data_IF_009616376602
#
_entry.id   IF_009616376602
#
_cell.length_a   1.000
_cell.length_b   1.000
_cell.length_c   1.000
_cell.angle_alpha   90.00
_cell.angle_beta   90.00
_cell.angle_gamma   90.00
#
_symmetry.space_group_name_H-M   'P 1'
#
loop_
_entity.id
_entity.type
_entity.pdbx_description
1 polymer ?
#
# COMPACT_ATOMS: atom_id res chain seq x y z
N UNK A 1 18.74 -14.31 12.61
CA UNK A 1 17.44 -14.89 12.77
C UNK A 1 16.16 -14.16 13.53
N UNK A 2 16.88 -13.99 14.33
CA UNK A 2 15.47 -13.10 15.39
C UNK A 2 14.84 -12.03 14.85
N UNK A 3 15.93 -10.97 14.59
CA UNK A 3 15.24 -9.75 13.86
C UNK A 3 14.30 -9.52 12.42
N UNK A 4 14.13 -10.81 11.57
CA UNK A 4 13.50 -10.79 10.69
C UNK A 4 11.89 -11.44 11.09
N UNK A 5 12.01 -12.26 11.96
CA UNK A 5 10.89 -12.53 11.94
C UNK A 5 10.58 -11.68 12.95
N UNK A 6 10.89 -11.10 14.03
CA UNK A 6 10.26 -10.13 14.85
C UNK A 6 9.65 -8.91 13.43
N UNK A 7 10.38 -8.38 12.58
CA UNK A 7 9.74 -7.40 11.61
C UNK A 7 8.87 -7.86 11.01
N UNK A 8 8.68 -9.40 10.36
CA UNK A 8 7.20 -9.78 10.12
C UNK A 8 6.52 -10.07 10.52
N UNK A 9 6.28 -10.11 12.18
CA UNK A 9 5.39 -9.92 12.85
C UNK A 9 4.42 -8.87 12.97
N UNK A 10 5.72 -7.59 12.88
CA UNK A 10 5.32 -6.48 13.07
C UNK A 10 4.38 -6.19 12.12
N UNK A 11 4.94 -6.27 10.65
CA UNK A 11 4.15 -6.43 9.37
C UNK A 11 2.94 -7.05 9.63
N UNK A 12 2.42 -8.26 9.81
CA UNK A 12 1.41 -9.10 10.16
C UNK A 12 0.63 -7.83 10.87
N UNK A 13 0.99 -6.93 12.29
CA UNK A 13 -0.09 -6.87 13.15
C UNK A 13 -0.24 -5.27 12.65
N UNK A 14 0.48 -4.69 11.68
CA UNK A 14 0.29 -3.45 10.99
C UNK A 14 -0.89 -3.82 9.87
N UNK A 15 -1.05 -5.04 9.23
CA UNK A 15 -1.78 -5.77 8.40
C UNK A 15 -2.64 -5.76 9.02
N UNK A 16 -3.35 -6.55 9.90
CA UNK A 16 -4.53 -6.67 10.60
C UNK A 16 -5.09 -5.20 11.13
N UNK A 17 -4.22 -4.47 11.91
CA UNK A 17 -4.57 -3.33 12.09
C UNK A 17 -5.16 -2.14 10.94
N UNK A 18 -5.27 -2.85 9.74
CA UNK A 18 -6.11 -1.71 8.60
C UNK A 18 -7.33 -2.36 8.66
N UNK A 19 -7.94 -3.28 9.76
CA UNK A 19 -9.27 -3.78 9.46
C UNK A 19 -9.61 -3.10 10.94
N UNK A 20 -8.90 -2.53 11.41
CA UNK A 20 -9.32 -1.96 12.64
C UNK A 20 -10.74 -0.84 13.16
N UNK A 21 -11.36 -1.01 14.38
CA UNK A 21 -12.67 0.17 14.13
C UNK A 21 -12.42 1.27 13.80
N UNK A 22 -11.11 1.60 14.20
CA UNK A 22 -10.78 3.00 14.85
C UNK A 22 -10.27 3.49 13.46
N UNK A 23 -10.97 4.12 12.64
CA UNK A 23 -10.12 5.17 11.36
C UNK A 23 -8.49 5.23 11.73
N UNK A 24 -8.42 5.79 12.76
CA UNK A 24 -6.99 6.61 13.24
C UNK A 24 -6.12 5.74 13.21
N UNK A 25 -6.57 4.09 13.72
CA UNK A 25 -5.46 3.08 14.05
C UNK A 25 -5.47 2.66 12.62
N UNK A 26 -6.59 2.92 11.83
CA UNK A 26 -6.37 2.48 9.88
C UNK A 26 -5.54 3.28 9.42
N UNK A 27 -6.03 4.50 9.63
CA UNK A 27 -4.46 5.36 8.94
C UNK A 27 -3.45 5.75 9.54
N UNK A 28 -2.56 5.36 10.82
CA UNK A 28 -1.42 5.00 11.53
C UNK A 28 -1.03 3.75 10.39
N UNK A 29 -1.76 2.74 10.61
CA UNK A 29 -1.66 1.39 9.80
C UNK A 29 -0.34 1.76 8.45
N UNK A 30 -1.86 2.45 7.82
CA UNK A 30 -1.47 2.54 6.04
C UNK A 30 0.41 3.86 6.26
N UNK A 31 0.50 4.37 7.16
CA UNK A 31 1.65 5.58 7.33
C UNK A 31 2.45 4.89 7.65
N UNK A 32 2.39 3.73 8.71
CA UNK A 32 3.78 3.23 8.70
C UNK A 32 4.04 2.07 7.81
N UNK A 33 3.16 1.38 7.26
CA UNK A 33 3.82 0.57 6.14
C UNK A 33 3.81 1.53 5.16
N UNK A 34 3.79 2.31 4.84
CA UNK A 34 4.42 3.06 3.30
C UNK A 34 5.06 3.59 3.89
N UNK A 35 5.73 4.23 5.56
CA UNK A 35 7.42 4.41 6.04
C UNK A 35 8.28 3.32 5.64
N UNK A 36 8.07 2.07 5.52
CA UNK A 36 8.80 0.77 5.71
C UNK A 36 9.20 0.75 4.20
N UNK A 37 8.48 1.01 3.17
CA UNK A 37 9.08 0.84 1.97
C UNK A 37 9.81 -0.62 1.09
N UNK A 38 10.50 -1.04 0.97
CA UNK A 38 11.59 -2.11 0.43
C UNK A 38 11.18 -3.22 1.57
N UNK A 39 11.17 -2.73 2.69
CA UNK A 39 11.05 -4.20 3.81
C UNK A 39 9.52 -4.54 3.91
N UNK A 40 8.54 -3.82 3.09
CA UNK A 40 7.48 -4.16 2.87
C UNK A 40 6.73 -5.07 1.87
N UNK A 41 7.67 -4.72 0.93
CA UNK A 41 7.46 -5.24 -0.94
C UNK A 41 7.11 -6.86 -0.31
N UNK A 42 6.42 -7.61 0.09
CA UNK A 42 5.22 -8.86 0.01
C UNK A 42 4.36 -8.56 -0.49
N UNK A 43 3.38 -9.36 -1.53
CA UNK A 43 2.20 -8.81 -2.09
C UNK A 43 1.32 -8.68 -0.91
N UNK A 44 0.98 -9.25 0.00
CA UNK A 44 -0.13 -9.40 1.14
C UNK A 44 -0.13 -7.67 1.27
N UNK A 45 0.85 -6.81 1.88
CA UNK A 45 1.18 -5.60 2.31
C UNK A 45 0.33 -4.75 1.77
N UNK A 46 1.09 -4.78 0.46
CA UNK A 46 1.06 -4.17 -1.01
C UNK A 46 -1.35 -4.22 -0.91
N UNK A 47 -1.42 -5.24 -1.51
CA UNK A 47 -2.72 -5.60 -1.77
C UNK A 47 -3.92 -4.86 -0.62
N UNK A 48 -3.04 -5.35 0.35
CA UNK A 48 -4.20 -4.55 1.65
C UNK A 48 -4.02 -3.35 1.59
N UNK A 49 -3.02 -2.23 1.41
CA UNK A 49 -2.95 -0.99 1.30
C UNK A 49 -4.36 -0.45 -0.34
N UNK A 50 -3.96 -1.64 -0.99
CA UNK A 50 -4.80 -1.31 -2.26
C UNK A 50 -6.32 -1.43 -1.94
N UNK A 51 -6.63 -2.31 -0.77
CA UNK A 51 -7.87 -2.23 -0.44
C UNK A 51 -8.19 -1.23 0.46
N UNK A 52 -7.48 -0.56 0.82
CA UNK A 52 -7.75 0.83 1.95
C UNK A 52 -7.76 1.81 1.04
N UNK A 53 -7.98 1.70 -0.05
CA UNK A 53 -8.30 3.03 -1.34
C UNK A 53 -9.61 3.18 -1.09
N UNK A 54 -10.59 2.03 -0.89
CA UNK A 54 -12.06 1.66 -0.71
C UNK A 54 -12.09 2.08 1.03
N UNK A 55 -11.65 2.27 1.81
CA UNK A 55 -11.86 2.62 3.15
C UNK A 55 -13.32 4.18 3.16
N UNK A 56 -14.04 3.76 4.06
CA UNK A 56 -15.08 4.76 4.29
C UNK A 56 -14.74 5.79 4.51
N UNK A 57 -13.74 6.06 5.54
CA UNK A 57 -12.93 7.32 6.02
C UNK A 57 -12.18 7.86 4.75
N UNK A 58 -11.90 8.93 4.50
CA UNK A 58 -12.17 9.75 3.49
C UNK A 58 -10.17 9.74 4.16
N UNK A 59 -9.93 10.32 5.23
CA UNK A 59 -8.88 10.50 5.38
C UNK A 59 -7.64 9.21 5.19
N UNK A 60 -8.48 8.06 5.51
CA UNK A 60 -7.68 6.60 5.42
C UNK A 60 -7.45 6.61 3.73
N UNK A 61 -8.31 6.65 2.86
CA UNK A 61 -8.24 6.42 1.64
C UNK A 61 -6.76 7.29 1.08
N UNK A 62 -6.63 8.78 1.29
CA UNK A 62 -6.00 9.14 1.08
C UNK A 62 -4.35 8.97 1.58
N UNK A 63 -4.23 8.40 3.13
CA UNK A 63 -3.35 8.11 3.33
C UNK A 63 -2.45 6.90 2.86
N UNK A 64 -3.40 6.26 2.76
CA UNK A 64 -3.32 5.05 1.64
C UNK A 64 -2.76 4.85 0.18
N UNK A 65 -3.15 6.35 -0.28
CA UNK A 65 -2.53 6.68 -1.82
C UNK A 65 -1.37 6.92 -1.58
N UNK A 66 -1.09 7.64 -0.42
CA UNK A 66 0.23 8.00 -0.05
C UNK A 66 1.48 7.28 0.08
N UNK A 67 0.95 6.13 0.83
CA UNK A 67 1.45 4.86 1.13
C UNK A 67 2.07 4.25 0.14
N UNK A 68 1.10 3.75 -0.93
CA UNK A 68 1.32 3.43 -1.88
C UNK A 68 2.46 3.68 -3.11
N UNK A 69 2.19 5.40 -3.13
CA UNK A 69 3.12 6.13 -3.62
C UNK A 69 4.37 6.24 -3.17
N UNK A 70 4.53 6.25 -2.14
CA UNK A 70 5.82 6.23 -1.21
C UNK A 70 6.48 4.45 -1.20
N UNK A 71 5.87 3.53 -1.47
CA UNK A 71 6.22 2.17 -1.57
C UNK A 71 6.42 2.08 -2.83
N UNK A 72 5.93 2.78 -3.97
CA UNK A 72 6.18 2.79 -5.21
C UNK A 72 7.58 3.40 -5.85
N UNK A 73 7.95 4.60 -5.16
CA UNK A 73 9.04 5.53 -5.46
C UNK A 73 10.54 4.99 -4.30
N UNK A 74 9.78 3.98 -3.46
CA UNK A 74 11.27 3.62 -2.48
C UNK A 74 11.28 2.11 -3.32
N UNK A 75 10.97 1.31 -3.71
CA UNK A 75 11.04 -0.12 -3.77
C UNK A 75 10.10 -0.38 -5.25
N UNK A 76 10.35 -0.05 -6.24
CA UNK A 76 9.49 -0.36 -7.70
C UNK A 76 9.79 -1.80 -8.00
N UNK A 77 9.07 -2.64 -7.69
CA UNK A 77 9.02 -4.12 -7.77
C UNK A 77 7.81 -4.56 -9.20
N UNK A 78 8.61 -5.80 -9.44
CA UNK A 78 7.77 -6.30 -10.55
C UNK A 78 6.52 -6.77 -10.27
N UNK A 79 6.05 -7.45 -8.62
CA UNK A 79 5.34 -7.60 -8.36
C UNK A 79 4.06 -5.99 -7.85
N UNK A 80 5.08 -5.65 -7.41
CA UNK A 80 3.82 -3.63 -7.09
C UNK A 80 3.15 -3.45 -8.49
N UNK A 81 4.22 -3.55 -9.35
CA UNK A 81 3.62 -3.64 -10.96
C UNK A 81 2.33 -3.97 -11.35
N UNK A 82 2.36 -5.14 -11.07
CA UNK A 82 1.78 -6.43 -11.43
C UNK A 82 0.46 -6.09 -10.59
N UNK A 83 0.36 -6.13 -9.45
CA UNK A 83 -0.55 -5.32 -8.64
C UNK A 83 -1.24 -4.13 -8.96
N UNK A 84 -0.83 -3.00 -9.26
CA UNK A 84 -1.05 -1.62 -10.16
C UNK A 84 -1.96 -2.08 -11.11
N UNK A 85 -1.56 -2.86 -12.24
CA UNK A 85 -2.01 -3.53 -13.35
C UNK A 85 -2.87 -4.07 -13.14
N UNK A 86 -3.26 -4.71 -12.34
CA UNK A 86 -4.53 -5.84 -11.64
C UNK A 86 -5.43 -4.82 -11.25
N UNK A 87 -5.25 -3.76 -10.46
CA UNK A 87 -5.90 -2.95 -9.85
C UNK A 87 -6.45 -1.67 -10.87
N UNK A 88 -6.00 -1.71 -12.60
CA UNK A 88 -6.91 -1.05 -13.55
C UNK A 88 -8.38 -1.32 -13.33
N UNK A 89 -8.47 -2.98 -13.42
CA UNK A 89 -9.73 -3.13 -13.23
C UNK A 89 -10.40 -3.41 -12.38
N UNK A 90 -10.19 -2.64 -11.33
CA UNK A 90 -10.93 -2.78 -10.47
C UNK A 90 -12.60 -1.62 -10.71
N UNK A 91 -13.82 -2.17 -9.90
CA UNK A 91 -14.92 -1.94 -9.79
C UNK A 91 -14.86 0.13 -9.82
N UNK A 92 -14.11 0.39 -8.64
CA UNK A 92 -13.94 1.52 -8.04
C UNK A 92 -13.35 2.33 -9.02
N UNK A 93 -13.52 3.78 -9.30
CA UNK A 93 -13.16 4.42 -10.02
C UNK A 93 -11.97 5.43 -9.79
N UNK A 94 -12.02 5.40 -8.35
CA UNK A 94 -10.54 6.20 -7.79
C UNK A 94 -9.45 5.00 -7.47
N UNK A 95 -9.70 3.62 -7.26
CA UNK A 95 -8.61 2.54 -7.39
C UNK A 95 -7.65 2.54 -8.52
N UNK A 96 -8.63 3.04 -9.67
CA UNK A 96 -8.25 2.49 -11.15
C UNK A 96 -7.53 4.13 -11.35
N UNK A 97 -7.83 5.01 -10.60
CA UNK A 97 -6.95 6.62 -11.02
C UNK A 97 -5.62 6.46 -10.55
N UNK A 98 -6.17 5.94 -9.29
CA UNK A 98 -4.85 5.63 -8.26
C UNK A 98 -3.94 4.78 -9.02
N UNK A 99 -4.47 3.59 -9.15
CA UNK A 99 -3.04 2.80 -9.81
C UNK A 99 -2.65 3.29 -11.49
N UNK A 100 -3.04 4.00 -12.38
CA UNK A 100 -2.65 4.92 -13.41
C UNK A 100 -1.62 5.79 -12.97
N UNK A 101 -1.76 6.69 -11.78
CA UNK A 101 -0.94 7.30 -11.19
C UNK A 101 0.40 6.70 -10.48
N UNK A 102 0.15 5.68 -9.73
CA UNK A 102 1.12 5.16 -9.65
C UNK A 102 2.26 4.88 -10.43
N UNK A 103 1.45 3.61 -12.23
CA UNK A 103 2.22 3.56 -12.86
C UNK A 103 2.83 4.09 -13.19
N UNK A 104 2.20 5.53 -14.21
CA UNK A 104 3.01 6.87 -14.62
C UNK A 104 4.14 7.25 -13.79
N UNK A 105 3.79 7.32 -12.66
CA UNK A 105 5.22 7.67 -11.58
C UNK A 105 6.25 6.71 -11.77
N UNK A 106 6.32 5.03 -11.64
CA UNK A 106 7.06 4.21 -12.16
C UNK A 106 8.00 4.49 -13.21
N UNK A 107 6.98 4.53 -14.67
CA UNK A 107 7.06 4.65 -15.58
C UNK A 107 8.21 5.88 -15.79
N UNK A 108 8.14 7.23 -15.67
CA UNK A 108 9.26 8.06 -15.54
C UNK A 108 10.35 8.23 -14.79
N UNK A 109 10.64 6.87 -13.77
CA UNK A 109 11.61 6.15 -12.91
C UNK A 109 12.42 5.75 -13.56
N UNK A 110 12.35 4.63 -14.17
CA UNK A 110 12.80 3.45 -15.13
C UNK A 110 12.86 4.07 -16.85
N UNK A 111 12.41 5.37 -16.99
CA UNK A 111 12.89 5.76 -18.56
C UNK A 111 13.98 6.26 -18.30
#
# INVERSE_FOLDING_TARGET
MGEKLATEQSINKLIDALNNVDPMVRKTACRVLGNMGEKLASNQSITKLIHALDDPDSTVRQVACEALGDIARKAPTRELISEFIDALDNVDPMIRKTACQLLGTMGEKLA
#
